data_IF_749710658216
#
_entry.id   IF_749710658216
#
_cell.length_a   1.000
_cell.length_b   1.000
_cell.length_c   1.000
_cell.angle_alpha   90.00
_cell.angle_beta   90.00
_cell.angle_gamma   90.00
#
_symmetry.space_group_name_H-M   'P 1'
#
loop_
_entity.id
_entity.type
_entity.pdbx_description
1 polymer ?
#
# COMPACT_ATOMS: atom_id res chain seq x y z
N UNK A 1 5.30 -20.84 20.43
CA UNK A 1 4.06 -21.05 20.62
C UNK A 1 3.03 -20.25 19.67
N UNK A 2 2.59 -20.61 18.71
CA UNK A 2 1.53 -19.72 17.99
C UNK A 2 -0.33 -19.92 18.94
N UNK A 3 -0.75 -18.65 19.13
CA UNK A 3 -2.25 -19.16 20.06
C UNK A 3 -3.79 -20.08 18.83
N UNK A 4 -3.48 -20.67 20.03
CA UNK A 4 -4.60 -21.94 19.41
C UNK A 4 -5.96 -21.53 18.61
N UNK A 5 -6.17 -20.13 18.40
CA UNK A 5 -7.32 -19.83 17.67
C UNK A 5 -7.82 -20.03 16.22
N UNK A 6 -6.35 -20.55 15.94
CA UNK A 6 -6.69 -20.83 14.19
C UNK A 6 -6.58 -22.41 14.04
N UNK A 7 -7.31 -23.22 14.38
CA UNK A 7 -6.95 -24.96 14.23
C UNK A 7 -8.48 -25.05 13.60
N UNK A 8 -9.25 -24.62 13.80
CA UNK A 8 -10.77 -25.17 13.65
C UNK A 8 -11.74 -24.97 12.62
N UNK A 9 -10.62 -24.74 11.04
CA UNK A 9 -11.24 -25.18 9.69
C UNK A 9 -10.78 -26.07 9.34
N UNK A 10 -10.85 -27.55 9.58
CA UNK A 10 -10.78 -28.79 8.45
C UNK A 10 -12.07 -29.27 8.64
N UNK A 11 -12.83 -29.42 7.69
CA UNK A 11 -14.43 -30.76 7.47
C UNK A 11 -15.55 -30.17 8.35
N UNK A 12 -15.86 -29.84 6.63
CA UNK A 12 -17.06 -30.66 6.25
C UNK A 12 -17.10 -30.43 4.98
N UNK A 13 -17.37 -31.47 4.21
CA UNK A 13 -18.10 -31.38 2.85
C UNK A 13 -19.36 -32.14 2.55
N UNK A 14 -20.15 -30.89 1.99
CA UNK A 14 -21.72 -31.16 1.58
C UNK A 14 -22.82 -30.85 2.76
N UNK A 15 -23.21 -29.88 2.59
CA UNK A 15 -24.91 -29.34 2.71
C UNK A 15 -24.63 -28.24 1.53
N UNK A 16 -26.09 -28.20 0.74
CA UNK A 16 -26.56 -27.54 -0.34
C UNK A 16 -27.18 -26.34 0.56
N UNK A 17 -26.64 -24.96 0.58
CA UNK A 17 -26.80 -23.94 0.81
C UNK A 17 -26.27 -23.12 -0.20
N UNK A 18 -26.36 -22.23 -1.33
CA UNK A 18 -26.18 -21.28 -1.76
C UNK A 18 -26.27 -19.90 -1.36
N UNK A 19 -25.48 -20.04 -0.05
CA UNK A 19 -24.95 -18.41 0.69
C UNK A 19 -24.36 -17.69 0.06
N UNK A 20 -25.00 -17.10 -1.41
CA UNK A 20 -24.60 -16.03 -1.80
C UNK A 20 -23.45 -14.65 -0.61
N UNK A 21 -22.51 -15.00 0.03
CA UNK A 21 -21.97 -14.67 0.29
C UNK A 21 -21.55 -13.50 -0.74
N UNK A 22 -22.03 -12.35 0.02
CA UNK A 22 -21.63 -10.97 -0.93
C UNK A 22 -20.41 -10.97 -1.39
N UNK A 23 -20.47 -10.99 -2.36
CA UNK A 23 -18.66 -10.41 -3.01
C UNK A 23 -17.80 -9.11 -2.95
N UNK A 24 -18.71 -8.23 -1.81
CA UNK A 24 -18.61 -7.12 -1.41
C UNK A 24 -18.87 -7.05 -0.18
N UNK A 25 -17.98 -7.70 0.94
CA UNK A 25 -17.77 -7.64 1.82
C UNK A 25 -17.12 -5.94 2.46
N UNK A 26 -17.61 -5.21 3.35
CA UNK A 26 -17.12 -4.01 3.87
C UNK A 26 -15.66 -3.83 3.76
N UNK A 27 -15.10 -4.58 3.98
CA UNK A 27 -13.18 -4.89 3.57
C UNK A 27 -13.19 -4.52 2.16
N UNK A 28 -13.39 -5.39 1.25
CA UNK A 28 -13.55 -5.56 -0.07
C UNK A 28 -13.75 -4.66 -0.49
N UNK A 29 -14.67 -3.49 -0.48
CA UNK A 29 -15.51 -2.51 -0.91
C UNK A 29 -14.23 -1.49 -0.48
N UNK A 30 -13.88 -1.28 0.65
CA UNK A 30 -12.82 -0.23 0.68
C UNK A 30 -11.17 -0.80 -0.38
N UNK A 31 -11.14 -1.98 -0.16
CA UNK A 31 -9.91 -2.07 -1.30
C UNK A 31 -10.30 -1.61 -2.78
N UNK A 32 -11.43 -2.11 -3.36
CA UNK A 32 -11.66 -1.78 -4.87
C UNK A 32 -12.23 -0.34 -4.76
N UNK A 33 -12.47 0.30 -3.57
CA UNK A 33 -12.39 1.75 -4.08
C UNK A 33 -11.01 2.45 -3.91
N UNK A 34 -10.25 2.00 -3.55
CA UNK A 34 -8.57 2.15 -3.43
C UNK A 34 -8.30 1.90 -4.59
N UNK A 35 -8.17 1.03 -5.54
CA UNK A 35 -8.02 0.39 -6.67
C UNK A 35 -8.65 1.43 -7.35
N UNK A 36 -9.91 1.60 -7.76
CA UNK A 36 -10.57 2.92 -8.77
C UNK A 36 -10.46 3.63 -8.83
N UNK A 37 -9.80 4.61 -7.61
CA UNK A 37 -9.28 5.77 -7.40
C UNK A 37 -8.20 6.17 -7.85
N UNK A 38 -7.15 5.08 -7.49
CA UNK A 38 -5.31 4.74 -8.18
C UNK A 38 -6.11 5.14 -9.78
N UNK A 39 -6.87 3.70 -10.50
CA UNK A 39 -7.05 3.99 -11.96
C UNK A 39 -7.74 4.78 -12.42
N UNK A 40 -8.46 5.75 -11.61
CA UNK A 40 -9.06 6.71 -12.43
C UNK A 40 -8.14 7.94 -12.31
N UNK A 41 -7.46 7.99 -11.39
CA UNK A 41 -6.03 9.27 -10.88
C UNK A 41 -4.88 8.98 -11.98
N UNK A 42 -4.83 7.96 -12.37
CA UNK A 42 -3.94 7.35 -13.45
C UNK A 42 -4.37 7.72 -15.08
N UNK A 43 -5.83 7.19 -14.94
CA UNK A 43 -6.13 7.88 -16.43
C UNK A 43 -6.61 9.50 -16.80
N UNK A 44 -6.76 10.09 -15.50
CA UNK A 44 -6.01 11.65 -15.80
C UNK A 44 -4.51 12.41 -16.31
N UNK A 45 -4.06 11.41 -15.55
CA UNK A 45 -2.68 11.31 -15.50
C UNK A 45 -2.22 11.20 -17.45
N UNK A 46 -2.58 10.06 -18.07
CA UNK A 46 -2.75 9.63 -19.13
C UNK A 46 -3.29 10.37 -20.26
N UNK A 47 -4.29 11.75 -20.27
CA UNK A 47 -5.01 11.82 -21.14
C UNK A 47 -4.96 13.67 -20.46
N UNK A 48 -3.57 13.72 -20.04
CA UNK A 48 -3.48 15.05 -19.33
C UNK A 48 -1.94 15.63 -21.42
N UNK A 49 -2.53 15.25 -21.79
CA UNK A 49 -1.81 15.64 -23.15
C UNK A 49 -1.11 16.87 -23.55
N UNK A 50 -1.55 18.08 -22.60
CA UNK A 50 -0.68 19.62 -22.84
C UNK A 50 -0.25 19.33 -21.88
N UNK A 51 1.33 20.42 -22.27
CA UNK A 51 1.85 21.08 -21.07
C UNK A 51 1.23 21.63 -19.82
N UNK A 52 -0.03 22.33 -19.55
CA UNK A 52 -0.73 22.64 -18.66
C UNK A 52 -1.13 21.55 -17.76
N UNK A 53 -2.08 21.20 -18.61
CA UNK A 53 -2.43 19.60 -17.95
C UNK A 53 -1.48 18.64 -16.90
N UNK A 54 -0.47 18.62 -17.74
CA UNK A 54 0.41 17.92 -16.60
C UNK A 54 1.25 18.51 -15.73
N UNK A 55 1.45 20.01 -15.83
CA UNK A 55 1.81 20.76 -14.38
C UNK A 55 0.90 20.90 -13.73
N UNK A 56 -0.16 20.94 -14.25
CA UNK A 56 -1.44 20.89 -13.01
C UNK A 56 -1.40 19.56 -12.17
N UNK A 57 -1.62 18.27 -12.89
CA UNK A 57 -1.29 17.25 -12.77
C UNK A 57 0.54 16.97 -11.36
N UNK A 58 1.10 17.51 -11.85
CA UNK A 58 2.22 17.55 -11.17
C UNK A 58 2.07 18.06 -9.59
N UNK A 59 1.10 19.79 -9.92
CA UNK A 59 1.05 20.73 -8.80
C UNK A 59 0.01 19.84 -7.75
N UNK A 60 -1.11 19.79 -8.22
CA UNK A 60 -2.04 18.64 -7.23
C UNK A 60 -2.05 17.17 -6.70
N UNK A 61 -1.12 16.55 -7.85
CA UNK A 61 -1.22 15.35 -7.04
C UNK A 61 0.16 14.68 -7.40
N UNK A 62 1.22 14.99 -6.82
CA UNK A 62 2.62 14.95 -6.65
C UNK A 62 3.02 16.11 -5.42
N UNK A 63 3.62 14.98 -3.98
CA UNK A 63 4.27 16.08 -3.38
C UNK A 63 5.72 16.77 -3.48
N UNK A 64 5.96 17.27 -2.62
CA UNK A 64 7.68 17.93 -2.84
C UNK A 64 7.34 19.29 -1.87
N UNK A 65 8.92 19.10 -1.50
CA UNK A 65 8.97 20.48 -0.54
C UNK A 65 8.30 21.82 -0.91
N UNK A 66 8.64 22.25 -2.36
CA UNK A 66 7.86 23.22 -2.90
C UNK A 66 6.58 23.72 -2.77
N UNK A 67 5.51 22.23 -2.64
CA UNK A 67 4.43 22.45 -2.65
C UNK A 67 4.39 22.93 -1.05
N UNK A 68 4.53 21.92 -0.25
CA UNK A 68 4.30 22.51 1.04
C UNK A 68 4.51 24.04 1.69
N UNK A 69 5.96 24.46 1.12
CA UNK A 69 6.32 25.97 1.20
C UNK A 69 5.08 27.15 0.58
N UNK A 70 4.20 26.46 -0.68
CA UNK A 70 3.16 27.11 -0.97
C UNK A 70 1.89 27.04 -0.17
N UNK A 71 1.64 26.19 1.00
CA UNK A 71 0.87 26.22 1.85
C UNK A 71 0.03 24.47 1.24
N UNK A 72 0.30 24.18 0.28
CA UNK A 72 -0.68 22.64 -0.62
C UNK A 72 -0.46 21.84 0.59
N UNK A 73 -0.70 21.63 1.72
CA UNK A 73 -0.60 20.54 2.59
C UNK A 73 -1.35 19.16 1.58
N UNK A 74 -2.69 19.38 1.30
CA UNK A 74 -3.13 18.52 0.35
C UNK A 74 -2.15 17.38 -0.62
N UNK A 75 -1.05 17.86 -0.98
CA UNK A 75 -0.59 17.12 -1.97
C UNK A 75 0.24 15.55 -1.19
N UNK A 76 -0.18 15.80 0.37
CA UNK A 76 0.70 14.34 0.97
C UNK A 76 -0.54 13.41 0.67
N UNK A 77 -1.76 14.18 0.18
CA UNK A 77 -2.90 13.30 0.27
C UNK A 77 -3.09 12.68 -0.86
N UNK A 78 -3.30 13.48 -2.02
CA UNK A 78 -3.34 13.45 -3.23
C UNK A 78 -2.16 12.56 -4.32
N UNK A 79 -1.25 12.62 -3.73
CA UNK A 79 -0.27 12.13 -4.14
C UNK A 79 0.23 10.65 -3.89
N UNK A 80 -0.71 10.42 -3.20
CA UNK A 80 -1.15 8.64 -2.75
C UNK A 80 -1.73 8.15 -3.63
N UNK A 81 -3.11 8.52 -4.41
CA UNK A 81 -3.04 8.32 -5.19
C UNK A 81 -2.83 8.23 -6.78
N UNK A 82 -1.60 8.75 -6.72
CA UNK A 82 -1.15 9.37 -8.21
C UNK A 82 -0.02 8.23 -8.94
N UNK A 83 0.23 8.13 -10.01
CA UNK A 83 0.92 7.11 -10.65
C UNK A 83 1.37 8.12 -12.26
N UNK A 84 2.70 8.37 -12.47
CA UNK A 84 3.13 8.62 -13.61
C UNK A 84 3.39 7.34 -14.68
N UNK A 85 3.46 6.32 -14.20
CA UNK A 85 3.45 5.35 -15.41
C UNK A 85 2.57 4.24 -14.86
N UNK A 86 2.03 3.37 -16.04
CA UNK A 86 1.39 2.23 -16.09
C UNK A 86 1.94 0.98 -15.53
N UNK A 87 3.01 1.07 -15.57
CA UNK A 87 3.81 -0.09 -14.87
C UNK A 87 3.76 0.26 -12.88
N UNK A 88 4.02 1.58 -12.98
CA UNK A 88 4.04 1.73 -11.71
C UNK A 88 2.16 1.46 -10.78
N UNK A 89 1.91 1.69 -11.61
CA UNK A 89 0.37 1.64 -10.60
C UNK A 89 0.20 0.08 -11.12
N UNK A 90 0.48 -0.75 -12.40
CA UNK A 90 0.16 -2.28 -12.20
C UNK A 90 1.08 -2.93 -10.90
N UNK A 91 1.80 -2.45 -10.67
CA UNK A 91 2.87 -3.01 -9.20
C UNK A 91 1.87 -2.82 -8.42
N UNK A 92 1.36 -1.86 -8.22
CA UNK A 92 0.86 -1.24 -6.59
C UNK A 92 -0.33 -2.14 -6.68
N UNK A 93 -1.48 -1.87 -7.69
CA UNK A 93 -2.61 -2.73 -7.74
C UNK A 93 -2.53 -4.52 -7.22
N UNK A 94 -1.51 -4.59 -7.98
CA UNK A 94 -1.19 -6.43 -7.57
C UNK A 94 -0.80 -6.83 -6.33
N UNK A 95 0.07 -5.95 -5.75
CA UNK A 95 0.46 -5.76 -4.14
C UNK A 95 -0.51 -5.46 -3.42
N UNK A 96 -1.50 -4.33 -3.84
CA UNK A 96 -2.73 -4.25 -2.49
C UNK A 96 -4.06 -4.93 -3.30
N UNK A 97 -3.93 -5.72 -4.03
CA UNK A 97 -5.06 -6.44 -4.40
C UNK A 97 -4.38 -8.02 -3.66
N UNK A 98 -3.36 -8.58 -3.79
CA UNK A 98 -2.87 -9.56 -2.98
C UNK A 98 -2.58 -9.47 -1.39
N UNK A 99 -1.77 -8.54 -1.27
CA UNK A 99 -1.40 -8.42 0.33
C UNK A 99 -2.57 -7.84 0.77
N UNK A 100 -3.55 -6.55 0.22
CA UNK A 100 -4.58 -5.83 0.98
C UNK A 100 -5.39 -6.80 0.99
N UNK A 101 -5.99 -7.49 0.16
CA UNK A 101 -7.46 -8.52 0.74
C UNK A 101 -7.20 -8.97 1.66
N UNK A 102 -6.12 -9.92 2.12
CA UNK A 102 -6.21 -10.79 3.17
C UNK A 102 -5.87 -10.02 4.71
N UNK A 103 -5.29 -9.13 4.22
CA UNK A 103 -5.06 -7.52 5.36
C UNK A 103 -6.41 -6.96 5.42
N UNK A 104 -7.37 -6.68 5.02
CA UNK A 104 -8.88 -5.85 5.05
C UNK A 104 -9.56 -6.61 5.24
N UNK A 105 -9.52 -8.20 5.52
CA UNK A 105 -10.91 -9.15 6.02
C UNK A 105 -9.90 -9.09 7.53
N UNK A 106 -8.86 -9.19 7.71
CA UNK A 106 -8.33 -9.33 9.23
C UNK A 106 -8.49 -8.23 10.27
N UNK A 107 -8.29 -6.94 9.29
CA UNK A 107 -8.73 -5.66 10.10
C UNK A 107 -9.12 -4.85 9.82
N UNK A 108 -10.50 -5.36 9.05
CA UNK A 108 -11.66 -4.68 8.54
C UNK A 108 -11.28 -3.23 7.63
N UNK A 109 -12.27 -2.69 7.78
CA UNK A 109 -12.46 -1.30 6.75
C UNK A 109 -11.83 -0.12 6.86
N UNK A 110 -12.19 -0.12 8.68
CA UNK A 110 -11.26 1.36 9.06
C UNK A 110 -9.89 1.45 9.40
N UNK A 111 -10.02 0.46 9.54
CA UNK A 111 -8.62 -0.42 10.27
C UNK A 111 -7.42 -0.03 9.21
N UNK A 112 -7.86 -1.04 7.72
CA UNK A 112 -7.11 -1.04 6.75
C UNK A 112 -6.88 -0.31 5.61
N UNK A 113 -8.26 1.28 5.63
CA UNK A 113 -7.45 2.60 5.53
C UNK A 113 -6.96 3.26 5.82
N UNK A 114 -6.94 2.98 7.70
CA UNK A 114 -6.33 3.94 8.53
C UNK A 114 -4.74 3.64 7.59
N UNK A 115 -4.18 2.33 7.67
CA UNK A 115 -2.80 1.55 7.44
C UNK A 115 -2.16 2.01 6.24
N UNK A 116 -3.57 2.48 4.92
CA UNK A 116 -2.99 2.56 4.15
C UNK A 116 -2.47 4.37 3.90
N UNK A 117 -3.81 5.43 4.67
CA UNK A 117 -3.53 6.75 5.05
C UNK A 117 -1.95 6.57 6.05
N UNK A 118 -1.63 5.99 6.65
CA UNK A 118 -0.78 6.29 7.42
C UNK A 118 0.68 5.79 6.90
N UNK A 119 0.58 4.77 6.11
CA UNK A 119 1.48 4.61 5.22
C UNK A 119 1.98 5.42 4.37
N UNK A 120 1.03 5.87 3.22
CA UNK A 120 1.54 7.18 2.37
C UNK A 120 2.19 8.14 2.82
N UNK A 121 1.26 9.19 3.97
CA UNK A 121 1.64 10.18 4.55
C UNK A 121 3.03 9.73 5.30
N UNK A 122 3.58 8.87 6.00
CA UNK A 122 4.86 8.38 6.64
C UNK A 122 5.08 8.75 5.83
N UNK A 123 5.62 7.77 4.27
CA UNK A 123 6.43 7.87 3.34
C UNK A 123 6.51 8.76 2.83
N UNK A 124 5.43 10.10 2.49
CA UNK A 124 5.79 11.37 2.20
C UNK A 124 6.46 12.03 3.16
N UNK A 125 6.31 12.26 4.31
CA UNK A 125 6.70 12.77 5.20
C UNK A 125 8.27 12.79 4.92
N UNK A 126 8.96 10.92 4.72
CA UNK A 126 10.09 10.47 5.13
C UNK A 126 10.25 11.58 3.52
N UNK A 127 10.40 11.04 3.37
CA UNK A 127 10.83 11.96 1.36
C UNK A 127 10.81 13.16 1.37
N UNK A 128 9.94 13.66 2.08
CA UNK A 128 10.08 15.66 2.43
C UNK A 128 11.27 15.99 3.48
N UNK A 129 11.89 14.97 3.61
CA UNK A 129 12.66 15.27 5.20
C UNK A 129 14.03 15.07 4.42
N UNK A 130 14.05 13.96 3.70
CA UNK A 130 15.56 13.29 2.73
C UNK A 130 15.35 14.76 1.72
N UNK A 131 14.42 14.80 0.92
CA UNK A 131 14.86 16.14 0.42
C UNK A 131 14.90 17.45 0.69
N UNK A 132 14.27 18.24 1.88
CA UNK A 132 14.72 18.64 3.19
C UNK A 132 16.65 18.72 2.99
N UNK A 133 17.00 17.83 3.82
CA UNK A 133 18.38 17.49 3.47
C UNK A 133 19.09 17.17 2.54
N UNK A 134 18.88 17.02 1.39
CA UNK A 134 19.63 17.16 -0.08
C UNK A 134 19.61 18.08 -0.84
N UNK A 135 18.58 19.09 -0.81
CA UNK A 135 18.31 20.08 -1.21
C UNK A 135 18.16 19.82 -2.90
N UNK A 136 17.96 18.26 -2.85
CA UNK A 136 17.17 18.50 -4.35
C UNK A 136 15.42 18.08 -4.78
N UNK A 137 15.18 18.66 -5.20
CA UNK A 137 13.77 18.85 -5.57
C UNK A 137 13.06 17.98 -6.42
N UNK A 138 12.50 16.64 -5.90
CA UNK A 138 12.15 15.75 -6.87
C UNK A 138 10.17 15.76 -6.71
N UNK A 139 9.46 14.84 -7.71
CA UNK A 139 7.73 14.87 -7.39
C UNK A 139 7.74 13.37 -7.05
N UNK A 140 7.11 13.58 -5.70
CA UNK A 140 7.27 12.18 -4.95
C UNK A 140 5.91 12.04 -5.09
N UNK A 141 5.49 10.21 -5.06
CA UNK A 141 4.19 9.83 -5.34
C UNK A 141 4.22 8.40 -4.31
N UNK A 142 2.99 9.01 -2.99
CA UNK A 142 2.75 8.39 -1.84
C UNK A 142 2.53 6.86 -1.83
N UNK A 143 1.57 7.02 -3.29
CA UNK A 143 1.44 5.55 -3.87
C UNK A 143 1.90 4.35 -3.05
N UNK A 144 3.20 4.07 -3.43
CA UNK A 144 4.14 3.25 -3.36
C UNK A 144 4.28 2.70 -1.73
N UNK A 145 4.04 3.61 -0.86
CA UNK A 145 4.47 3.71 0.33
C UNK A 145 3.71 2.83 1.67
N UNK A 146 2.11 3.57 0.21
CA UNK A 146 0.61 3.39 1.01
C UNK A 146 0.56 1.77 0.86
N UNK A 147 1.35 0.88 -0.09
CA UNK A 147 1.18 -0.27 -0.34
C UNK A 147 2.34 -0.88 0.50
N UNK A 148 3.42 -0.66 0.14
CA UNK A 148 4.22 -1.19 1.10
C UNK A 148 4.67 -1.16 2.79
N UNK A 149 4.01 -0.34 2.83
CA UNK A 149 3.17 -0.81 4.63
C UNK A 149 2.24 -1.92 4.52
N UNK A 150 1.01 -2.15 3.69
CA UNK A 150 0.43 -2.65 3.78
C UNK A 150 1.29 -4.18 2.92
N UNK A 151 2.10 -4.53 2.95
CA UNK A 151 2.84 -5.70 2.32
C UNK A 151 3.89 -5.72 3.41
N UNK A 152 3.90 -5.24 3.63
CA UNK A 152 5.06 -5.27 5.12
C UNK A 152 4.44 -5.75 6.37
N UNK A 153 3.10 -5.54 6.48
CA UNK A 153 2.03 -5.88 7.38
C UNK A 153 1.99 -7.35 7.22
N UNK A 154 1.50 -8.01 5.58
CA UNK A 154 1.05 -8.77 5.20
C UNK A 154 2.33 -10.08 5.48
N UNK A 155 3.65 -9.71 5.17
CA UNK A 155 4.49 -10.36 5.08
C UNK A 155 5.18 -11.26 7.06
N UNK A 156 4.60 -9.91 8.04
CA UNK A 156 4.53 -10.19 9.14
C UNK A 156 3.90 -10.92 10.16
N UNK A 157 2.66 -10.54 9.56
CA UNK A 157 1.29 -11.44 10.19
C UNK A 157 1.22 -12.77 9.51
N UNK A 158 1.22 -12.98 8.03
CA UNK A 158 1.60 -14.56 7.78
C UNK A 158 2.74 -15.01 6.78
N UNK A 159 3.66 -14.71 7.59
CA UNK A 159 5.00 -15.34 6.80
C UNK A 159 5.27 -16.36 5.78
N UNK A 160 4.65 -16.91 6.21
CA UNK A 160 4.26 -18.86 5.49
C UNK A 160 2.71 -18.76 4.47
N UNK A 161 2.06 -17.78 4.76
CA UNK A 161 0.62 -18.45 3.63
C UNK A 161 1.60 -18.28 2.06
N UNK A 162 0.51 -19.17 1.35
CA UNK A 162 1.19 -19.52 -0.39
C UNK A 162 -0.70 -18.59 -0.96
N UNK A 163 0.33 -17.07 -1.22
CA UNK A 163 -0.40 -16.76 -2.79
C UNK A 163 -0.48 -17.17 -3.52
N UNK A 164 -1.66 -17.56 -4.35
CA UNK A 164 -1.43 -18.41 -5.89
C UNK A 164 -1.40 -16.61 -6.93
N UNK A 165 -0.57 -16.59 -6.62
CA UNK A 165 0.26 -15.49 -7.54
C UNK A 165 -0.28 -16.25 -9.46
N UNK A 166 -0.97 -15.10 -9.79
CA UNK A 166 -1.89 -15.82 -11.39
C UNK A 166 -2.60 -16.59 -11.10
N UNK A 167 -3.04 -17.48 -10.39
CA UNK A 167 -4.12 -18.45 -9.98
C UNK A 167 -2.88 -20.05 -10.51
N UNK A 168 -1.65 -19.92 -10.71
CA UNK A 168 -0.19 -20.88 -11.49
C UNK A 168 0.28 -21.06 -10.64
N UNK A 169 1.16 -19.95 -9.81
CA UNK A 169 2.21 -19.86 -8.79
C UNK A 169 1.86 -19.92 -7.55
N UNK A 170 2.04 -20.80 -6.42
CA UNK A 170 1.96 -20.55 -5.12
C UNK A 170 3.10 -20.52 -4.50
N UNK A 171 2.84 -18.90 -4.14
CA UNK A 171 4.76 -18.24 -3.93
C UNK A 171 4.42 -17.87 -2.33
N UNK A 172 5.41 -18.11 -1.97
CA UNK A 172 5.38 -17.98 -0.16
C UNK A 172 5.23 -16.48 0.00
N UNK A 173 4.46 -15.95 0.79
CA UNK A 173 4.29 -14.48 0.94
C UNK A 173 5.06 -13.42 1.31
N UNK A 174 6.00 -14.25 2.19
CA UNK A 174 7.16 -13.57 2.63
C UNK A 174 8.13 -13.59 1.10
N UNK A 175 8.54 -14.29 0.56
CA UNK A 175 9.16 -13.89 -0.63
C UNK A 175 8.89 -13.13 -1.79
N UNK A 176 7.32 -13.27 -1.69
CA UNK A 176 6.85 -12.64 -2.72
C UNK A 176 6.84 -11.02 -2.35
N UNK A 177 6.36 -10.89 -1.39
CA UNK A 177 6.45 -9.43 -0.68
C UNK A 177 8.03 -8.59 -0.36
N UNK A 178 8.73 -9.53 0.13
CA UNK A 178 10.15 -8.95 -0.33
C UNK A 178 10.75 -9.07 -1.62
N UNK A 179 10.15 -9.96 -2.21
CA UNK A 179 10.92 -9.44 -3.96
C UNK A 179 9.94 -8.05 -4.26
N UNK A 180 8.66 -7.97 -4.12
CA UNK A 180 7.97 -6.67 -4.74
C UNK A 180 8.58 -5.59 -3.75
N UNK A 181 9.15 -5.58 -2.43
CA UNK A 181 9.73 -4.74 -1.88
C UNK A 181 11.57 -4.25 -2.33
N UNK A 182 11.92 -5.38 -2.93
CA UNK A 182 13.30 -5.43 -3.31
C UNK A 182 13.15 -4.86 -4.99
N UNK A 183 12.16 -4.98 -5.44
CA UNK A 183 11.98 -4.86 -6.72
C UNK A 183 12.25 -2.81 -6.80
N UNK A 184 11.48 -2.90 -6.17
CA UNK A 184 10.93 -1.18 -5.96
C UNK A 184 12.10 -0.12 -5.56
N UNK A 185 12.78 -1.05 -4.31
CA UNK A 185 14.17 -0.71 -3.85
C UNK A 185 15.17 -0.41 -4.75
N UNK A 186 15.56 -1.33 -5.56
CA UNK A 186 16.04 -1.30 -6.81
C UNK A 186 16.05 -0.58 -7.66
N UNK A 187 15.12 -0.34 -8.31
CA UNK A 187 14.53 1.16 -9.29
C UNK A 187 14.77 2.21 -8.55
N UNK A 188 14.81 2.76 -7.15
CA UNK A 188 15.37 3.16 -6.43
C UNK A 188 16.28 4.02 -6.16
N UNK A 189 16.98 2.74 -5.81
CA UNK A 189 18.88 3.26 -5.36
C UNK A 189 19.29 4.10 -6.14
N UNK A 190 19.13 3.98 -7.78
CA UNK A 190 20.06 4.54 -8.35
C UNK A 190 19.32 5.97 -9.04
N UNK A 191 17.61 5.99 -8.61
CA UNK A 191 17.13 7.36 -9.22
C UNK A 191 16.41 8.34 -8.66
N UNK A 192 16.18 8.05 -7.18
CA UNK A 192 15.39 8.80 -6.98
C UNK A 192 15.77 8.45 -5.20
N UNK A 193 17.03 8.59 -4.00
CA UNK A 193 16.99 8.99 -3.31
C UNK A 193 15.99 9.16 -1.41
N UNK A 194 14.89 9.87 -2.25
CA UNK A 194 14.17 10.15 -1.70
C UNK A 194 12.91 8.90 -1.31
N UNK A 195 12.62 8.35 -2.55
CA UNK A 195 11.64 7.41 -2.72
C UNK A 195 12.21 6.44 -1.68
N UNK A 196 13.73 6.09 -1.64
CA UNK A 196 14.02 4.82 -0.61
C UNK A 196 13.92 5.37 0.63
N UNK A 197 14.48 6.24 1.15
CA UNK A 197 13.51 6.99 2.60
C UNK A 197 11.76 6.88 2.66
N UNK A 198 11.33 7.35 1.83
CA UNK A 198 9.85 7.12 1.80
C UNK A 198 9.48 5.63 2.14
N UNK A 199 10.09 4.69 1.33
CA UNK A 199 10.10 3.17 1.80
C UNK A 199 10.04 2.70 2.68
N UNK A 200 11.44 2.95 3.31
CA UNK A 200 11.98 2.28 4.38
C UNK A 200 11.24 2.78 5.92
N UNK A 201 10.85 4.33 5.58
CA UNK A 201 9.23 5.15 6.80
C UNK A 201 7.80 4.08 6.57
N UNK A 202 7.70 3.50 5.86
CA UNK A 202 6.69 3.01 5.44
C UNK A 202 6.41 1.67 5.78
N UNK A 203 7.67 0.85 5.44
CA UNK A 203 7.88 -0.89 5.54
C UNK A 203 8.02 -0.55 8.10
N UNK A 204 8.35 0.15 8.37
CA UNK A 204 8.62 0.57 9.70
C UNK A 204 7.17 0.95 10.01
N UNK A 205 6.44 1.53 8.96
CA UNK A 205 5.09 1.79 9.92
C UNK A 205 4.08 0.60 10.10
N UNK A 206 4.44 -0.30 9.16
CA UNK A 206 3.79 -1.53 9.01
C UNK A 206 4.35 -2.60 10.25
N UNK A 207 5.38 -2.27 10.27
CA UNK A 207 6.28 -3.02 11.60
C UNK A 207 5.84 -2.87 12.74
N UNK A 208 5.34 -1.28 13.12
CA UNK A 208 5.41 -1.09 14.16
C UNK A 208 3.79 -0.87 14.61
N UNK A 209 3.04 -0.72 13.64
CA UNK A 209 1.37 -1.18 13.59
C UNK A 209 1.48 -2.51 13.95
N UNK A 210 2.25 -3.85 13.54
CA UNK A 210 2.11 -5.11 13.81
C UNK A 210 2.42 -5.23 15.14
N UNK A 211 3.60 -4.72 15.88
CA UNK A 211 4.03 -4.68 17.25
C UNK A 211 3.02 -3.86 18.17
N UNK A 212 2.16 -3.08 17.72
CA UNK A 212 0.82 -2.57 18.40
C UNK A 212 -0.27 -3.37 18.47
N UNK A 213 -0.06 -4.06 17.63
CA UNK A 213 -1.38 -5.30 17.36
C UNK A 213 -1.36 -6.38 18.48
N UNK A 214 0.35 -6.68 18.85
CA UNK A 214 0.50 -7.76 19.60
C UNK A 214 0.44 -7.47 20.98
N UNK A 215 0.80 -6.15 20.96
CA UNK A 215 0.46 -5.47 22.52
C UNK A 215 -0.70 -5.93 22.97
N UNK A 216 -1.80 -5.19 22.26
CA UNK A 216 -3.56 -4.97 22.34
C UNK A 216 -3.77 -6.51 23.02
N UNK A 217 -3.39 -7.25 22.13
CA UNK A 217 -3.63 -9.11 22.32
C UNK A 217 -2.97 -9.68 23.84
N UNK A 218 -1.71 -9.27 23.81
CA UNK A 218 -1.27 -9.38 24.79
C UNK A 218 -1.75 -9.09 26.77
N UNK A 219 -2.39 -7.66 26.54
CA UNK A 219 -3.00 -7.16 27.23
C UNK A 219 -4.81 -7.48 27.55
N UNK A 220 -4.76 -8.65 26.66
CA UNK A 220 -6.61 -9.17 26.70
C UNK A 220 -6.24 -10.70 27.58
N UNK A 221 -4.94 -10.87 27.74
CA UNK A 221 -4.71 -12.43 28.55
C UNK A 221 -3.98 -12.29 30.11
#
# INVERSE_FOLDING_TARGET
MVPNKFRTQRRSFGDGGEHRQSVFDSADRVLFVLIGTNLVVTTLWSKADTHLRKAMMVAFFTTSIVHLEKGNYHTVFTSMFSHVDLSQLFTNMLGLYFFGRDISHILGSKRFLGLYLAGGVLSSCAALEEQMRSRRVSPNLGANGAVNAITALSILLYPHTTFRVFGILPVRSWFAGSLFIGRDFFDWIGKNRDALFASLASIGCGGLYYVSMLRNVRRLR
#
